data_IF_503469264870
#
_entry.id   IF_503469264870
#
_cell.length_a   1.000
_cell.length_b   1.000
_cell.length_c   1.000
_cell.angle_alpha   90.00
_cell.angle_beta   90.00
_cell.angle_gamma   90.00
#
_symmetry.space_group_name_H-M   'P 1'
#
loop_
_entity.id
_entity.type
_entity.pdbx_description
1 polymer ?
#
# COMPACT_ATOMS: atom_id res chain seq x y z
N UNK A 1 -0.08 30.83 -4.86
CA UNK A 1 1.03 30.63 -5.85
C UNK A 1 1.20 29.06 -6.04
N UNK A 2 1.88 28.36 -4.91
CA UNK A 2 2.61 28.03 -4.57
C UNK A 2 1.65 26.73 -3.73
N UNK A 3 1.15 26.86 -3.04
CA UNK A 3 0.20 25.93 -2.20
C UNK A 3 -0.92 25.22 -3.10
N UNK A 4 -1.72 25.98 -3.86
CA UNK A 4 -2.36 25.35 -5.06
C UNK A 4 -1.39 24.35 -5.95
N UNK A 5 -0.39 24.54 -6.10
CA UNK A 5 0.19 23.59 -6.88
C UNK A 5 1.06 22.61 -6.16
N UNK A 6 1.43 22.95 -5.04
CA UNK A 6 1.71 21.55 -3.81
C UNK A 6 0.55 20.57 -3.67
N UNK A 7 -0.53 21.38 -3.56
CA UNK A 7 -2.07 20.33 -3.03
C UNK A 7 -2.03 19.64 -4.79
N UNK A 8 -1.75 20.40 -5.85
CA UNK A 8 -2.51 19.78 -7.67
C UNK A 8 -1.61 18.43 -7.35
N UNK A 9 -0.17 18.71 -6.70
CA UNK A 9 0.79 17.50 -7.08
C UNK A 9 0.80 16.50 -6.21
N UNK A 10 0.29 17.12 -4.81
CA UNK A 10 -0.06 15.87 -3.92
C UNK A 10 -1.27 14.82 -4.18
N UNK A 11 -2.08 15.69 -4.69
CA UNK A 11 -3.65 15.09 -5.09
C UNK A 11 -3.44 13.75 -6.14
N UNK A 12 -2.70 14.63 -7.40
CA UNK A 12 -1.79 13.72 -8.62
C UNK A 12 -1.23 12.85 -7.87
N UNK A 13 -0.26 12.47 -6.95
CA UNK A 13 0.91 11.94 -6.38
C UNK A 13 -0.22 10.33 -5.85
N UNK A 14 -1.20 10.87 -5.36
CA UNK A 14 -2.03 10.13 -4.16
C UNK A 14 -2.85 9.35 -5.39
N UNK A 15 -3.20 9.71 -6.40
CA UNK A 15 -4.12 9.37 -7.27
C UNK A 15 -3.47 8.47 -8.27
N UNK A 16 -2.46 8.55 -8.14
CA UNK A 16 -1.26 7.50 -9.29
C UNK A 16 -1.09 6.55 -8.65
N UNK A 17 -1.06 6.69 -7.33
CA UNK A 17 -0.69 5.75 -6.11
C UNK A 17 -1.68 4.57 -6.05
N UNK A 18 -2.70 5.11 -5.71
CA UNK A 18 -4.03 4.65 -5.83
C UNK A 18 -4.37 3.80 -7.02
N UNK A 19 -4.25 4.36 -7.90
CA UNK A 19 -4.48 3.83 -9.83
C UNK A 19 -3.19 2.60 -9.54
N UNK A 20 -2.01 2.79 -9.19
CA UNK A 20 -0.87 1.50 -9.53
C UNK A 20 -1.36 0.51 -8.43
N UNK A 21 -2.03 0.73 -7.43
CA UNK A 21 -2.63 -0.35 -6.58
C UNK A 21 -3.18 -1.25 -6.73
N UNK A 22 -4.60 -0.81 -7.01
CA UNK A 22 -5.56 -1.13 -8.26
C UNK A 22 -5.07 -1.96 -9.85
N UNK A 23 -4.58 -1.47 -10.27
CA UNK A 23 -3.41 -2.35 -11.21
C UNK A 23 -2.97 -3.20 -10.85
N UNK A 24 -2.00 -3.47 -10.12
CA UNK A 24 -1.13 -4.30 -9.31
C UNK A 24 -1.92 -5.75 -8.58
N UNK A 25 -3.07 -4.95 -8.04
CA UNK A 25 -4.44 -5.82 -7.48
C UNK A 25 -4.60 -6.84 -8.82
N UNK A 26 -5.55 -5.97 -9.72
CA UNK A 26 -5.81 -6.37 -10.73
C UNK A 26 -5.02 -7.41 -11.18
N UNK A 27 -3.76 -7.42 -11.65
CA UNK A 27 -2.93 -7.95 -11.87
C UNK A 27 -2.58 -9.51 -11.04
N UNK A 28 -2.46 -9.38 -9.77
CA UNK A 28 -2.79 -10.55 -8.76
C UNK A 28 -3.13 -11.05 -8.59
N UNK A 29 -4.74 -10.98 -9.09
CA UNK A 29 -5.92 -11.26 -9.15
C UNK A 29 -5.85 -13.01 -10.47
N UNK A 30 -5.58 -11.84 -11.46
CA UNK A 30 -5.64 -12.55 -12.84
C UNK A 30 -4.35 -13.59 -12.59
N UNK A 31 -3.60 -14.03 -11.79
CA UNK A 31 -2.32 -14.76 -11.19
C UNK A 31 -2.77 -15.85 -10.54
N UNK A 32 -3.88 -15.08 -9.40
CA UNK A 32 -4.07 -16.35 -8.22
C UNK A 32 -4.76 -17.22 -9.00
N UNK A 33 -6.16 -16.53 -9.70
CA UNK A 33 -6.92 -17.31 -10.38
C UNK A 33 -6.29 -18.69 -10.85
N UNK A 34 -5.41 -18.61 -11.29
CA UNK A 34 -4.64 -19.55 -12.17
C UNK A 34 -4.51 -20.91 -12.02
N UNK A 35 -3.86 -20.10 -10.35
CA UNK A 35 -3.16 -20.98 -9.33
C UNK A 35 -4.48 -22.16 -8.44
N UNK A 36 -5.98 -21.33 -8.56
CA UNK A 36 -6.79 -21.73 -8.09
C UNK A 36 -7.25 -21.07 -6.45
N UNK A 37 -6.79 -20.09 -6.53
CA UNK A 37 -6.89 -18.96 -5.56
C UNK A 37 -7.22 -17.89 -5.77
N UNK A 38 -7.75 -17.18 -4.77
CA UNK A 38 -8.37 -15.89 -4.89
C UNK A 38 -7.77 -15.11 -3.57
N UNK A 39 -8.04 -13.69 -3.97
CA UNK A 39 -7.93 -12.67 -2.88
C UNK A 39 -8.84 -12.11 -2.43
N UNK A 40 -8.50 -11.70 -0.88
CA UNK A 40 -9.77 -11.39 0.06
C UNK A 40 -10.30 -9.98 -0.37
N UNK A 41 -11.35 -9.80 -0.56
CA UNK A 41 -11.69 -8.31 -0.58
C UNK A 41 -11.08 -7.00 -0.18
N UNK A 42 -10.79 -7.77 1.07
CA UNK A 42 -10.30 -6.83 1.74
C UNK A 42 -8.54 -6.19 1.84
N UNK A 43 -7.93 -5.25 1.98
CA UNK A 43 -6.66 -5.00 1.87
C UNK A 43 -6.26 -4.29 3.07
N UNK A 44 -5.40 -4.81 3.77
CA UNK A 44 -5.15 -4.04 5.50
C UNK A 44 -3.86 -2.82 5.14
N UNK A 45 -3.81 -1.57 5.33
CA UNK A 45 -2.62 -0.78 5.60
C UNK A 45 -2.23 -0.53 7.65
N UNK A 46 -1.20 -0.36 7.40
CA UNK A 46 -0.76 0.25 8.90
C UNK A 46 -1.71 1.87 9.24
N UNK A 47 -2.60 1.75 10.13
CA UNK A 47 -3.08 2.95 10.31
C UNK A 47 -4.76 3.18 10.32
N UNK A 48 -5.45 2.04 9.47
CA UNK A 48 -6.32 1.54 8.54
C UNK A 48 -7.20 0.82 9.13
N UNK A 49 -8.26 0.52 9.69
CA UNK A 49 -9.07 -0.66 10.27
C UNK A 49 -9.23 -0.97 11.17
N UNK A 50 -8.37 -2.29 11.89
CA UNK A 50 -8.00 -2.62 13.19
C UNK A 50 -6.69 -2.63 12.86
N UNK A 51 -5.60 -2.37 11.86
CA UNK A 51 -4.18 -2.33 11.70
C UNK A 51 -3.89 -1.48 12.27
N UNK A 52 -2.97 -1.17 13.61
CA UNK A 52 -2.76 0.33 14.43
C UNK A 52 -1.50 0.27 13.61
N UNK A 53 -1.57 1.59 13.45
CA UNK A 53 -0.22 2.21 12.76
C UNK A 53 1.50 2.17 13.49
N UNK A 54 1.49 1.58 14.55
CA UNK A 54 2.70 1.01 15.36
C UNK A 54 3.03 0.11 14.10
N UNK A 55 2.03 -0.82 13.54
CA UNK A 55 2.67 -2.00 12.68
C UNK A 55 3.19 -1.30 11.55
N UNK A 56 4.01 -0.41 10.73
CA UNK A 56 4.27 0.34 9.79
C UNK A 56 6.04 0.22 10.06
N UNK A 57 6.50 -0.18 11.22
CA UNK A 57 7.74 -0.32 11.79
C UNK A 57 7.81 -1.82 10.56
N UNK A 58 6.88 -2.78 11.34
CA UNK A 58 7.22 -3.98 10.47
C UNK A 58 7.60 -4.29 9.45
N UNK A 59 6.40 -3.54 8.54
CA UNK A 59 6.18 -3.25 7.27
C UNK A 59 7.51 -2.68 6.50
N UNK A 60 7.71 -1.73 7.22
CA UNK A 60 8.98 -0.50 6.46
C UNK A 60 10.33 -1.83 7.19
N UNK A 61 10.49 -2.52 7.41
CA UNK A 61 11.66 -3.48 7.49
C UNK A 61 11.36 -4.76 6.60
N UNK A 62 10.37 -5.18 7.03
CA UNK A 62 9.93 -6.56 6.34
C UNK A 62 9.75 -6.22 4.42
N UNK A 63 9.67 -5.10 3.80
CA UNK A 63 9.46 -4.51 2.71
C UNK A 63 11.13 -3.77 2.46
N UNK A 64 11.76 -3.80 3.39
CA UNK A 64 13.42 -3.19 3.02
C UNK A 64 13.30 -1.49 2.67
N UNK A 65 12.01 -0.94 2.69
CA UNK A 65 11.88 0.32 1.90
C UNK A 65 13.05 1.75 2.37
N UNK A 66 14.16 1.49 3.30
CA UNK A 66 15.18 2.34 3.56
C UNK A 66 15.77 2.19 2.10
N UNK A 67 15.91 0.61 1.77
CA UNK A 67 16.73 0.61 0.32
C UNK A 67 16.23 1.22 -1.13
N UNK A 68 15.00 1.39 -1.07
CA UNK A 68 14.03 2.59 -1.45
C UNK A 68 14.02 3.90 -1.48
N UNK A 69 15.06 4.49 -0.62
CA UNK A 69 14.91 5.78 0.21
C UNK A 69 14.44 6.25 0.74
N UNK A 70 12.96 5.68 1.29
CA UNK A 70 11.95 5.67 2.08
C UNK A 70 12.52 5.63 3.33
N UNK A 71 12.06 6.87 3.71
CA UNK A 71 12.08 7.21 6.06
C UNK A 71 11.31 6.98 5.88
N UNK A 72 11.23 6.10 7.71
CA UNK A 72 10.22 6.54 8.47
C UNK A 72 10.52 7.09 9.80
N UNK A 73 9.51 8.11 9.92
CA UNK A 73 10.07 8.91 11.17
C UNK A 73 9.81 8.44 12.97
N UNK A 74 10.11 8.60 13.93
CA UNK A 74 9.15 8.02 14.91
C UNK A 74 7.66 7.97 15.62
N UNK A 75 6.99 9.04 15.00
CA UNK A 75 5.29 9.05 15.36
C UNK A 75 5.04 7.56 13.89
N UNK A 76 6.24 6.95 12.97
CA UNK A 76 5.65 6.30 11.90
C UNK A 76 5.10 6.58 10.79
N UNK A 77 5.12 7.82 10.11
CA UNK A 77 5.06 8.35 9.06
C UNK A 77 5.84 8.05 8.14
N UNK A 78 6.10 7.92 7.22
CA UNK A 78 6.63 7.37 5.54
C UNK A 78 6.81 9.05 4.98
N UNK A 79 8.38 8.58 4.72
CA UNK A 79 8.77 10.02 3.78
C UNK A 79 9.14 9.28 2.77
N UNK A 80 8.79 9.88 1.51
CA UNK A 80 7.68 11.01 1.21
C UNK A 80 6.35 9.97 1.86
N UNK A 81 5.31 10.90 2.09
CA UNK A 81 4.23 10.47 2.85
C UNK A 81 3.25 10.23 2.23
N UNK A 82 3.54 9.93 0.68
CA UNK A 82 2.85 9.30 -0.41
C UNK A 82 3.47 8.08 -0.78
N UNK A 83 3.52 7.23 0.30
CA UNK A 83 3.82 6.06 0.08
C UNK A 83 2.80 5.27 0.85
N UNK A 84 2.31 3.61 0.14
CA UNK A 84 1.40 2.93 0.59
C UNK A 84 1.70 1.26 0.34
N UNK A 85 1.27 0.89 1.88
CA UNK A 85 2.21 -0.18 2.42
C UNK A 85 0.47 -0.85 2.67
N UNK A 86 0.36 -2.26 1.83
CA UNK A 86 -0.42 -2.98 2.41
C UNK A 86 -0.65 -4.49 2.66
N UNK A 87 -1.53 -5.22 3.07
CA UNK A 87 -1.08 -6.88 2.80
C UNK A 87 -2.94 -7.12 2.69
N UNK A 88 -2.52 -7.95 1.94
CA UNK A 88 -4.11 -8.79 1.34
C UNK A 88 -3.75 -10.30 1.43
N UNK A 89 -4.70 -11.06 1.78
CA UNK A 89 -5.25 -12.45 2.74
C UNK A 89 -5.27 -13.11 0.53
N UNK A 90 -4.81 -13.99 1.35
CA UNK A 90 -4.53 -15.09 0.04
C UNK A 90 -5.26 -16.70 0.26
N UNK A 91 -6.87 -16.74 -0.15
CA UNK A 91 -7.50 -18.03 -0.02
C UNK A 91 -7.00 -18.93 -1.25
N UNK A 92 -7.20 -20.22 -1.28
CA UNK A 92 -7.69 -21.22 -1.76
C UNK A 92 -9.46 -20.68 -2.15
N UNK A 93 -9.53 -21.27 -3.55
CA UNK A 93 -10.77 -20.77 -3.92
C UNK A 93 -11.56 -22.51 -3.64
N UNK A 94 -12.54 -22.17 -3.14
CA UNK A 94 -13.83 -22.24 -2.60
C UNK A 94 -14.45 -23.60 -3.80
N UNK A 95 -14.36 -24.90 -4.29
CA UNK A 95 -15.23 -25.05 -4.95
C UNK A 95 -16.48 -24.94 -4.73
#
# INVERSE_FOLDING_TARGET
>A
GEMAKALVYDAAASEITDAGLDWLMSFLRQRFIREGKVLTHMRYSPGYGDLDLTNQDIFYRWLNLKDWGIKITPKYMLIPEKTVTAIVGVESSKN
#
